data_IF_694246486473
#
_entry.id   IF_694246486473
#
_cell.length_a   1.000
_cell.length_b   1.000
_cell.length_c   1.000
_cell.angle_alpha   90.00
_cell.angle_beta   90.00
_cell.angle_gamma   90.00
#
_symmetry.space_group_name_H-M   'P 1'
#
loop_
_entity.id
_entity.type
_entity.pdbx_description
1 polymer ?
#
# COMPACT_ATOMS: atom_id res chain seq x y z
N UNK A 1 -10.43 -9.13 -10.85
CA UNK A 1 -8.79 -9.33 -11.89
C UNK A 1 -8.18 -10.63 -11.61
N UNK A 2 -7.81 -11.86 -12.25
CA UNK A 2 -7.11 -12.92 -11.28
C UNK A 2 -5.37 -12.37 -11.43
N UNK A 3 -4.67 -13.06 -11.23
CA UNK A 3 -3.41 -13.47 -10.77
C UNK A 3 -2.36 -13.44 -11.96
N UNK A 4 -1.66 -12.60 -12.80
CA UNK A 4 -1.49 -12.78 -13.45
C UNK A 4 -1.75 -11.87 -15.14
N UNK A 5 -2.46 -11.28 -14.74
CA UNK A 5 -3.22 -10.33 -15.64
C UNK A 5 -2.00 -9.29 -15.78
N UNK A 6 -2.91 -8.55 -17.01
CA UNK A 6 -1.67 -7.18 -17.26
C UNK A 6 -2.56 -6.12 -17.47
N UNK A 7 -2.42 -4.69 -16.40
CA UNK A 7 -3.04 -4.09 -16.33
C UNK A 7 -2.07 -2.59 -16.60
N UNK A 8 -2.46 -1.90 -17.81
CA UNK A 8 -1.18 -0.99 -18.62
C UNK A 8 -1.52 0.31 -18.05
N UNK A 9 -2.10 0.12 -16.90
CA UNK A 9 -2.33 2.02 -16.29
C UNK A 9 -0.69 2.04 -15.80
N UNK A 10 -0.06 3.29 -15.57
CA UNK A 10 0.92 3.92 -15.42
C UNK A 10 0.99 4.75 -13.98
N UNK A 11 1.77 4.84 -13.61
CA UNK A 11 1.44 5.47 -12.05
C UNK A 11 1.77 7.13 -12.59
N UNK A 12 1.14 8.33 -12.50
CA UNK A 12 1.28 9.35 -12.19
C UNK A 12 2.89 9.85 -11.89
N UNK A 13 3.46 9.09 -10.87
CA UNK A 13 4.33 9.41 -10.17
C UNK A 13 5.30 8.62 -10.77
N UNK A 14 6.25 8.58 -11.65
CA UNK A 14 7.38 7.57 -12.28
C UNK A 14 8.03 6.84 -11.25
N UNK A 15 8.62 7.63 -10.30
CA UNK A 15 9.55 7.29 -9.54
C UNK A 15 9.38 6.58 -8.37
N UNK A 16 7.68 6.07 -8.20
CA UNK A 16 7.17 5.33 -7.23
C UNK A 16 7.30 3.75 -7.59
N UNK A 17 7.56 3.58 -9.16
CA UNK A 17 7.92 2.31 -9.61
C UNK A 17 8.73 1.39 -8.91
N UNK A 18 8.29 0.20 -8.77
CA UNK A 18 9.25 -0.78 -7.36
C UNK A 18 9.59 -1.97 -8.47
N UNK A 19 10.92 -1.53 -8.59
CA UNK A 19 11.78 -2.72 -8.78
C UNK A 19 12.59 -3.80 -8.50
N UNK A 20 11.97 -3.61 -7.04
CA UNK A 20 12.32 -4.54 -5.62
C UNK A 20 11.94 -6.16 -6.47
N UNK A 21 11.43 -6.27 -7.03
CA UNK A 21 11.01 -8.16 -7.37
C UNK A 21 10.96 -7.95 -9.11
N UNK A 22 11.58 -8.73 -10.00
CA UNK A 22 12.15 -9.18 -11.28
C UNK A 22 10.36 -8.99 -12.01
N UNK A 23 10.27 -9.21 -12.94
CA UNK A 23 9.54 -9.46 -13.92
C UNK A 23 8.54 -10.66 -13.40
N UNK A 24 7.32 -11.00 -13.71
CA UNK A 24 6.60 -12.13 -12.35
C UNK A 24 7.73 -13.09 -14.34
N UNK A 25 7.56 -14.19 -13.96
CA UNK A 25 7.70 -15.60 -14.61
C UNK A 25 7.32 -16.80 -14.51
N UNK A 26 6.23 -17.67 -15.19
CA UNK A 26 6.00 -18.74 -15.31
C UNK A 26 6.45 -20.35 -14.30
N UNK A 27 8.04 -20.06 -14.93
CA UNK A 27 8.84 -21.19 -14.63
C UNK A 27 9.77 -20.89 -13.02
N UNK A 28 9.38 -19.72 -12.87
CA UNK A 28 10.40 -19.49 -11.46
C UNK A 28 10.17 -18.53 -10.34
N UNK A 29 8.67 -18.61 -10.38
CA UNK A 29 7.39 -17.90 -9.38
C UNK A 29 6.61 -18.82 -9.17
N UNK A 30 6.19 -18.54 -7.82
CA UNK A 30 5.10 -19.39 -7.71
C UNK A 30 3.68 -18.44 -6.61
N UNK A 31 2.86 -19.44 -6.80
CA UNK A 31 1.32 -18.91 -6.12
C UNK A 31 1.32 -19.48 -4.65
N UNK A 32 1.52 -18.22 -3.65
CA UNK A 32 1.50 -18.34 -2.35
C UNK A 32 0.19 -17.54 -1.69
N UNK A 33 -0.98 -18.81 -0.93
CA UNK A 33 -1.95 -18.24 0.05
C UNK A 33 -1.86 -18.61 0.79
N UNK A 34 -2.22 -17.32 1.22
CA UNK A 34 -1.93 -16.97 3.05
C UNK A 34 -3.46 -16.85 3.71
N UNK A 35 -3.65 -16.45 4.75
CA UNK A 35 -4.49 -15.74 5.86
C UNK A 35 -3.87 -15.30 7.12
N UNK A 36 -4.13 -13.78 7.08
CA UNK A 36 -3.53 -12.81 8.01
C UNK A 36 -4.43 -13.07 8.40
N UNK A 37 -3.46 -12.56 10.48
CA UNK A 37 -4.78 -12.10 11.41
C UNK A 37 -4.06 -10.80 11.62
N UNK A 38 -4.99 -10.08 11.69
CA UNK A 38 -4.22 -8.61 12.28
C UNK A 38 -4.37 -8.82 13.64
N UNK A 39 -3.90 -7.79 14.29
CA UNK A 39 -3.59 -7.61 15.94
C UNK A 39 -4.76 -6.89 16.46
N UNK A 40 -5.78 -6.29 15.41
CA UNK A 40 -6.93 -5.95 15.79
C UNK A 40 -7.92 -7.34 15.85
N UNK A 41 -7.78 -8.19 14.89
CA UNK A 41 -8.86 -9.54 15.31
C UNK A 41 -9.52 -9.47 13.65
N UNK A 42 -9.04 -8.70 13.12
CA UNK A 42 -9.65 -8.70 11.11
C UNK A 42 -8.65 -9.92 10.82
N UNK A 43 -9.57 -10.02 9.65
CA UNK A 43 -8.25 -11.51 9.27
C UNK A 43 -8.42 -10.74 7.11
N UNK A 44 -7.26 -10.99 7.12
CA UNK A 44 -7.18 -10.83 5.50
C UNK A 44 -6.72 -12.52 4.67
N UNK A 45 -7.35 -12.86 3.60
CA UNK A 45 -7.00 -13.50 2.69
C UNK A 45 -5.94 -13.07 1.62
N UNK A 46 -4.90 -13.68 1.41
CA UNK A 46 -4.37 -13.43 -0.05
C UNK A 46 -4.01 -14.21 -0.45
N UNK A 47 -3.41 -14.29 -2.10
CA UNK A 47 -2.91 -14.57 -3.16
C UNK A 47 -2.29 -14.25 -3.36
N UNK A 48 -0.62 -13.99 -3.41
CA UNK A 48 0.62 -13.74 -3.89
C UNK A 48 1.63 -14.28 -5.25
N UNK A 49 1.98 -13.94 -5.79
CA UNK A 49 2.82 -14.63 -7.10
C UNK A 49 4.13 -13.78 -6.17
N UNK A 50 5.35 -14.95 -5.93
CA UNK A 50 6.68 -14.24 -5.96
C UNK A 50 7.29 -15.25 -6.32
N UNK A 51 8.87 -14.31 -6.37
CA UNK A 51 9.69 -15.79 -6.95
C UNK A 51 10.16 -16.85 -6.16
N UNK A 52 10.65 -18.07 -6.51
CA UNK A 52 11.12 -19.50 -5.87
C UNK A 52 12.56 -18.85 -5.00
N UNK A 53 12.96 -18.23 -5.39
CA UNK A 53 14.37 -17.53 -4.75
C UNK A 53 13.79 -16.64 -2.96
N UNK A 54 12.49 -15.94 -3.45
CA UNK A 54 11.87 -15.15 -2.53
C UNK A 54 11.34 -16.42 -1.62
N UNK A 55 10.77 -17.11 -1.76
CA UNK A 55 10.01 -18.35 -0.92
C UNK A 55 11.12 -18.63 -0.33
N UNK A 56 12.20 -19.55 -0.63
CA UNK A 56 13.30 -20.24 -0.53
C UNK A 56 13.98 -19.22 0.81
N UNK A 57 14.16 -17.94 0.64
CA UNK A 57 14.73 -16.84 0.81
C UNK A 57 14.16 -17.12 2.76
N UNK A 58 12.80 -16.43 2.54
CA UNK A 58 11.98 -16.37 3.37
C UNK A 58 11.48 -18.09 4.57
N UNK A 59 12.19 -19.08 3.88
CA UNK A 59 11.41 -20.14 4.11
C UNK A 59 9.96 -20.05 4.43
N UNK A 60 9.21 -20.03 3.32
CA UNK A 60 8.10 -19.85 3.33
C UNK A 60 7.48 -21.43 3.00
N UNK A 61 6.79 -22.19 3.86
CA UNK A 61 6.97 -23.41 3.60
C UNK A 61 4.74 -23.94 4.04
N UNK A 62 4.16 -24.08 3.48
CA UNK A 62 2.76 -24.38 3.48
C UNK A 62 2.25 -24.94 4.93
N UNK A 63 1.10 -24.67 5.72
CA UNK A 63 1.40 -25.26 6.68
C UNK A 63 1.76 -24.29 8.27
N UNK A 64 2.89 -23.46 7.55
CA UNK A 64 3.74 -23.01 9.22
C UNK A 64 2.36 -21.41 8.82
N UNK A 65 3.18 -20.51 9.87
CA UNK A 65 2.88 -19.32 10.38
C UNK A 65 4.41 -18.46 10.50
N UNK A 66 4.23 -17.40 9.26
CA UNK A 66 5.41 -16.55 9.81
C UNK A 66 4.67 -14.98 9.92
N UNK A 67 5.29 -14.35 10.66
CA UNK A 67 5.41 -12.66 10.69
C UNK A 67 5.50 -12.37 9.47
N UNK A 68 4.49 -11.56 8.97
CA UNK A 68 4.33 -11.20 7.32
C UNK A 68 4.19 -9.14 7.65
N UNK A 69 4.65 -9.04 6.80
CA UNK A 69 4.09 -6.92 6.36
C UNK A 69 3.56 -7.19 5.02
N UNK A 70 2.37 -7.30 4.64
CA UNK A 70 1.55 -7.26 3.85
C UNK A 70 1.28 -5.45 3.25
N UNK A 71 2.62 -5.21 2.32
CA UNK A 71 2.56 -3.81 1.55
C UNK A 71 1.36 -2.95 1.54
N UNK A 72 1.02 -3.46 0.47
CA UNK A 72 -0.53 -3.28 0.03
C UNK A 72 -1.17 -2.98 0.57
N UNK A 73 -1.28 -3.25 1.96
CA UNK A 73 -2.64 -3.18 3.05
C UNK A 73 -2.43 -2.74 4.26
N UNK A 74 -0.70 -2.47 4.31
CA UNK A 74 -0.27 -1.98 5.61
C UNK A 74 -0.04 -2.71 6.95
N UNK A 75 -0.26 -4.24 6.55
CA UNK A 75 -0.83 -4.51 7.60
C UNK A 75 0.14 -5.68 8.05
N UNK A 76 0.43 -5.50 9.52
CA UNK A 76 1.36 -6.39 10.22
C UNK A 76 0.56 -7.70 10.92
N UNK A 77 1.13 -8.87 10.65
CA UNK A 77 0.11 -9.83 11.43
C UNK A 77 1.27 -11.03 11.16
N UNK A 78 0.37 -12.59 11.42
CA UNK A 78 1.30 -13.53 11.75
C UNK A 78 0.14 -14.51 10.37
N UNK A 79 1.03 -14.64 9.03
CA UNK A 79 0.49 -14.64 8.53
C UNK A 79 0.59 -16.53 8.11
N UNK A 80 -0.50 -17.43 8.27
CA UNK A 80 -0.94 -18.49 7.69
C UNK A 80 -0.70 -19.06 6.46
N UNK A 81 0.60 -19.69 5.77
CA UNK A 81 1.05 -20.19 4.62
C UNK A 81 0.03 -21.44 4.45
N UNK A 82 -1.39 -21.18 3.52
CA UNK A 82 -2.50 -22.10 3.28
C UNK A 82 -1.81 -23.18 2.12
N UNK A 83 -1.25 -22.58 0.99
CA UNK A 83 -0.93 -23.56 -0.34
C UNK A 83 0.16 -22.83 -0.74
N UNK A 84 1.25 -23.40 -1.40
CA UNK A 84 1.97 -23.08 -2.16
C UNK A 84 2.02 -23.69 -3.54
N UNK A 85 1.22 -23.30 -4.35
CA UNK A 85 1.35 -23.60 -5.69
C UNK A 85 1.83 -23.17 -7.12
N UNK A 86 2.10 -23.51 -8.15
CA UNK A 86 2.77 -23.51 -9.18
C UNK A 86 1.90 -21.85 -9.73
N UNK A 87 3.12 -21.37 -10.31
CA UNK A 87 2.63 -20.06 -10.83
C UNK A 87 1.38 -20.13 -11.99
N UNK A 88 0.26 -19.51 -11.94
CA UNK A 88 -0.80 -19.37 -12.86
C UNK A 88 -0.08 -18.52 -14.27
N UNK A 89 -0.65 -19.36 -15.37
CA UNK A 89 -0.47 -18.53 -16.93
C UNK A 89 -0.66 -17.28 -16.67
N UNK A 90 0.54 -16.40 -17.35
CA UNK A 90 0.82 -14.63 -17.11
C UNK A 90 -0.14 -14.44 -18.28
N UNK A 91 -0.97 -13.35 -18.66
CA UNK A 91 -1.30 -12.72 -19.55
C UNK A 91 0.04 -11.72 -20.64
N UNK A 92 0.19 -12.62 -21.99
CA UNK A 92 1.13 -11.14 -22.50
C UNK A 92 0.07 -10.27 -22.78
N UNK A 93 0.95 -9.21 -23.36
CA UNK A 93 0.37 -8.03 -23.48
C UNK A 93 1.02 -6.69 -22.89
N UNK A 94 0.29 -5.47 -22.98
CA UNK A 94 1.57 -4.36 -22.46
C UNK A 94 0.75 -4.27 -21.20
N UNK A 95 1.55 -3.62 -20.14
CA UNK A 95 1.05 -3.14 -18.56
C UNK A 95 1.90 -4.31 -17.22
N UNK A 96 1.64 -3.84 -16.66
CA UNK A 96 2.37 -4.60 -15.68
C UNK A 96 1.12 -5.78 -15.30
N UNK A 97 1.84 -6.97 -14.53
CA UNK A 97 1.15 -7.99 -14.44
C UNK A 97 0.96 -7.61 -12.68
N UNK A 98 -0.65 -8.47 -11.99
CA UNK A 98 -1.13 -9.15 -11.40
C UNK A 98 -0.45 -9.72 -10.20
N UNK A 99 0.10 -9.63 -9.18
CA UNK A 99 0.75 -10.36 -8.26
C UNK A 99 0.29 -10.27 -6.97
N UNK A 100 -0.71 -10.07 -6.81
CA UNK A 100 -1.22 -10.16 -5.14
C UNK A 100 -3.25 -9.40 -5.75
N UNK A 101 -3.84 -10.13 -5.03
CA UNK A 101 -4.86 -10.08 -4.48
C UNK A 101 -5.32 -10.32 -2.95
N UNK A 102 -5.97 -9.48 -2.47
CA UNK A 102 -6.33 -9.54 -1.26
C UNK A 102 -7.73 -9.14 -0.94
N UNK A 103 -8.21 -10.10 0.37
CA UNK A 103 -10.01 -9.83 0.96
C UNK A 103 -9.36 -9.61 1.81
N UNK A 104 -9.77 -8.43 2.65
CA UNK A 104 -9.83 -7.84 4.21
C UNK A 104 -11.60 -8.44 4.35
N UNK A 105 -11.84 -9.64 4.96
CA UNK A 105 -12.84 -10.08 5.31
C UNK A 105 -13.86 -9.45 5.96
N UNK A 106 -13.62 -8.41 6.68
CA UNK A 106 -14.64 -7.53 7.75
C UNK A 106 -13.80 -6.01 7.96
N UNK A 107 -14.09 -4.47 7.07
CA UNK A 107 -14.40 -3.41 7.77
C UNK A 107 -15.30 -2.86 7.96
N UNK A 108 -15.58 -2.02 9.20
CA UNK A 108 -16.47 -1.40 10.01
C UNK A 108 -17.07 0.11 8.89
N UNK A 109 -16.11 0.31 8.43
CA UNK A 109 -16.58 1.86 8.13
C UNK A 109 -15.55 2.27 7.08
N UNK A 110 -16.56 2.88 6.36
CA UNK A 110 -16.15 2.64 4.52
C UNK A 110 -16.52 3.99 3.90
N UNK A 111 -15.73 4.69 3.02
CA UNK A 111 -16.31 5.73 2.67
C UNK A 111 -16.84 5.07 0.99
N UNK A 112 -17.84 6.17 0.83
CA UNK A 112 -18.93 6.07 -0.31
C UNK A 112 -18.91 7.31 -1.11
N UNK A 113 -18.69 7.49 -2.24
CA UNK A 113 -18.39 8.64 -3.36
C UNK A 113 -19.31 8.52 -4.13
N UNK A 114 -20.30 8.84 -5.06
CA UNK A 114 -20.51 9.16 -6.22
C UNK A 114 -19.70 9.92 -7.00
N UNK A 115 -19.72 9.85 -8.33
CA UNK A 115 -18.71 10.56 -8.92
C UNK A 115 -19.57 11.36 -10.62
N UNK A 116 -19.49 12.08 -11.27
CA UNK A 116 -19.54 12.45 -12.33
C UNK A 116 -19.21 12.01 -13.54
N UNK A 117 -18.66 11.12 -14.19
CA UNK A 117 -18.22 11.08 -15.51
C UNK A 117 -18.59 12.13 -16.56
N UNK A 118 -17.61 11.92 -17.85
CA UNK A 118 -17.18 13.70 -18.50
C UNK A 118 -18.13 13.12 -19.58
N UNK A 119 -19.03 12.20 -19.92
CA UNK A 119 -20.59 11.23 -20.73
C UNK A 119 -21.31 11.50 -20.05
N UNK A 120 -21.61 11.94 -18.70
CA UNK A 120 -22.93 12.09 -17.81
C UNK A 120 -23.03 10.63 -17.08
N UNK A 121 -22.36 9.91 -16.82
CA UNK A 121 -22.79 8.87 -16.31
C UNK A 121 -22.55 9.18 -14.84
N UNK A 122 -23.07 8.67 -13.77
CA UNK A 122 -23.18 8.60 -12.34
C UNK A 122 -22.96 7.37 -11.92
N UNK A 123 -21.39 6.95 -11.33
CA UNK A 123 -21.02 5.69 -10.61
C UNK A 123 -20.81 5.94 -9.02
N UNK A 124 -21.17 5.03 -8.01
CA UNK A 124 -20.86 4.96 -6.83
C UNK A 124 -19.90 3.76 -6.70
N UNK A 125 -18.57 4.61 -6.07
CA UNK A 125 -17.70 3.86 -5.14
C UNK A 125 -17.36 3.67 -4.30
N UNK A 126 -16.56 2.94 -3.78
CA UNK A 126 -16.71 2.13 -2.13
C UNK A 126 -15.76 1.98 -1.86
N UNK A 127 -15.20 2.03 -0.65
CA UNK A 127 -13.33 1.31 -0.16
C UNK A 127 -13.60 2.16 0.77
N UNK A 128 -12.42 1.75 1.68
CA UNK A 128 -11.87 2.16 2.62
C UNK A 128 -11.34 3.09 2.83
N UNK A 129 -11.57 4.37 3.93
CA UNK A 129 -12.06 5.56 3.60
C UNK A 129 -10.18 5.96 3.76
N UNK A 130 -9.12 5.06 3.83
CA UNK A 130 -7.52 5.78 3.35
C UNK A 130 -7.58 4.64 2.03
N UNK A 131 -8.32 4.13 1.46
CA UNK A 131 -7.61 4.21 0.26
C UNK A 131 -7.63 5.13 -0.72
N UNK A 132 -6.67 5.43 -1.69
CA UNK A 132 -5.81 6.73 -2.17
C UNK A 132 -6.43 6.52 -3.47
N UNK A 133 -7.07 7.89 -4.23
CA UNK A 133 -7.33 7.81 -5.56
C UNK A 133 -6.84 9.21 -5.39
N UNK A 134 -6.09 9.60 -7.12
CA UNK A 134 -5.57 10.35 -7.78
C UNK A 134 -6.52 11.51 -8.06
N UNK A 135 -6.08 13.04 -7.07
CA UNK A 135 -6.80 14.17 -7.25
C UNK A 135 -5.83 14.67 -8.15
N UNK A 136 -6.92 15.19 -9.39
CA UNK A 136 -6.12 16.02 -10.15
C UNK A 136 -6.13 17.66 -10.13
N UNK A 137 -7.13 18.12 -8.63
CA UNK A 137 -6.73 19.32 -7.87
C UNK A 137 -5.90 19.43 -7.07
N UNK A 138 -5.18 18.09 -5.94
CA UNK A 138 -4.39 18.01 -5.42
C UNK A 138 -3.34 17.78 -5.88
N UNK A 139 -3.32 17.12 -7.60
CA UNK A 139 -2.43 16.33 -7.75
C UNK A 139 -1.54 15.27 -7.24
N UNK A 140 -1.99 14.64 -6.24
CA UNK A 140 -1.83 14.21 -5.30
C UNK A 140 -2.74 12.53 -4.87
N UNK A 141 -2.07 11.48 -4.39
CA UNK A 141 -3.17 10.40 -4.42
C UNK A 141 -3.93 11.18 -2.70
N UNK A 142 -5.02 11.01 -2.99
CA UNK A 142 -5.92 11.73 -1.81
C UNK A 142 -6.70 9.91 -1.06
N UNK A 143 -6.70 9.98 -0.11
CA UNK A 143 -7.41 9.21 0.98
C UNK A 143 -8.92 9.45 0.34
N UNK A 144 -9.90 8.15 0.23
CA UNK A 144 -11.07 8.19 -0.30
C UNK A 144 -12.15 9.14 1.01
N UNK A 145 -11.60 8.67 1.83
CA UNK A 145 -12.29 9.31 2.86
C UNK A 145 -12.10 11.38 3.06
N UNK A 146 -10.92 11.54 2.32
CA UNK A 146 -10.89 13.12 2.74
C UNK A 146 -10.89 13.87 1.66
N UNK A 147 -11.72 12.92 0.23
CA UNK A 147 -12.72 13.67 -0.97
C UNK A 147 -13.09 14.87 -0.80
N UNK A 148 -13.15 15.74 -1.65
CA UNK A 148 -14.33 17.12 -1.06
C UNK A 148 -15.15 17.22 -2.62
N UNK A 149 -16.33 16.97 -2.22
CA UNK A 149 -17.19 17.61 -3.58
C UNK A 149 -17.08 18.94 -4.71
N UNK A 150 -16.86 18.62 -5.78
CA UNK A 150 -16.51 19.15 -6.83
C UNK A 150 -14.97 18.57 -7.05
N UNK A 151 -14.51 18.30 -6.13
CA UNK A 151 -12.92 17.31 -6.33
C UNK A 151 -12.94 16.48 -8.01
N UNK A 152 -11.75 17.12 -8.62
CA UNK A 152 -11.88 16.35 -9.89
C UNK A 152 -10.49 15.10 -9.94
N UNK A 153 -11.61 13.76 -10.52
CA UNK A 153 -10.64 13.09 -9.95
C UNK A 153 -9.74 12.38 -11.68
N UNK A 154 -8.75 11.76 -11.61
CA UNK A 154 -8.45 11.26 -13.17
C UNK A 154 -9.21 10.11 -13.16
N UNK A 155 -9.82 9.58 -14.27
CA UNK A 155 -10.50 8.73 -14.66
C UNK A 155 -10.46 8.22 -16.30
N UNK A 156 -10.96 6.90 -16.34
CA UNK A 156 -10.27 6.51 -18.02
C UNK A 156 -8.78 5.79 -18.07
N UNK A 157 -8.28 5.26 -19.02
CA UNK A 157 -7.39 4.84 -19.78
C UNK A 157 -6.74 5.95 -20.04
N UNK A 158 -5.12 6.37 -19.89
CA UNK A 158 -3.99 7.24 -20.59
C UNK A 158 -4.35 6.22 -21.81
N UNK A 159 -4.40 7.29 -23.32
CA UNK A 159 -4.76 6.60 -24.43
C UNK A 159 -3.32 6.85 -24.81
N UNK A 160 -2.87 5.61 -25.14
CA UNK A 160 -1.68 5.77 -26.01
C UNK A 160 -1.30 6.77 -26.75
N UNK A 161 -0.46 7.45 -26.00
CA UNK A 161 0.36 8.95 -27.22
C UNK A 161 0.65 8.05 -28.37
N UNK A 162 -0.72 8.84 -29.10
CA UNK A 162 0.35 9.00 -30.64
C UNK A 162 1.21 9.57 -30.68
N UNK A 163 2.20 8.94 -31.36
CA UNK A 163 3.69 9.28 -30.94
C UNK A 163 3.76 11.33 -31.59
N UNK A 164 4.17 11.56 -30.55
CA UNK A 164 4.51 13.33 -30.64
C UNK A 164 5.34 13.74 -29.05
N UNK A 165 6.69 13.28 -29.15
CA UNK A 165 7.66 14.00 -28.52
C UNK A 165 7.49 15.56 -27.51
N UNK A 166 7.28 15.58 -26.40
CA UNK A 166 7.16 16.49 -25.72
C UNK A 166 7.61 16.10 -24.19
N UNK A 167 8.38 16.35 -23.70
CA UNK A 167 8.63 16.19 -21.98
C UNK A 167 8.17 17.33 -21.30
N UNK A 168 6.54 16.85 -20.62
CA UNK A 168 5.76 17.64 -20.29
C UNK A 168 4.59 17.12 -19.59
N UNK A 169 4.29 17.12 -18.38
CA UNK A 169 2.99 16.96 -17.89
C UNK A 169 1.55 17.04 -18.12
N UNK A 170 1.70 18.31 -18.74
CA UNK A 170 0.82 19.33 -19.58
C UNK A 170 -0.25 18.21 -20.20
N UNK A 171 -0.29 17.01 -20.77
CA UNK A 171 -0.64 16.13 -22.26
C UNK A 171 -0.72 14.99 -21.74
N UNK A 172 -1.24 14.35 -20.56
CA UNK A 172 -1.78 13.46 -19.66
C UNK A 172 -3.20 13.04 -20.14
N UNK A 173 -3.97 14.09 -19.33
CA UNK A 173 -5.00 13.92 -19.35
C UNK A 173 -6.02 14.73 -20.47
N UNK A 174 -6.45 13.47 -21.23
CA UNK A 174 -7.15 13.69 -22.72
C UNK A 174 -8.67 14.54 -22.20
N UNK A 175 -9.08 15.40 -23.24
CA UNK A 175 -10.71 15.77 -23.18
C UNK A 175 -11.42 14.69 -22.82
N UNK A 176 -11.46 13.88 -21.39
CA UNK A 176 -12.68 12.85 -21.19
C UNK A 176 -12.11 12.29 -19.84
N UNK A 177 -11.18 12.47 -19.47
CA UNK A 177 -10.37 11.90 -18.19
C UNK A 177 -10.47 12.45 -17.38
N UNK A 178 -11.82 12.95 -16.77
CA UNK A 178 -12.21 13.48 -15.72
C UNK A 178 -13.50 12.51 -14.85
N UNK A 179 -13.53 12.65 -13.39
CA UNK A 179 -15.11 12.36 -12.69
C UNK A 179 -14.98 13.34 -12.12
N UNK A 180 -16.14 13.70 -11.37
CA UNK A 180 -16.31 14.94 -10.18
C UNK A 180 -16.87 14.06 -9.37
N UNK A 181 -16.42 14.29 -8.11
CA UNK A 181 -17.00 13.94 -6.99
C UNK A 181 -17.91 14.68 -6.49
N UNK A 182 -19.57 14.38 -6.94
CA UNK A 182 -20.61 14.84 -6.32
C UNK A 182 -21.05 14.62 -4.76
N UNK A 183 -21.05 13.51 -4.03
CA UNK A 183 -20.92 13.07 -2.62
C UNK A 183 -20.02 12.43 -1.93
N UNK A 184 -19.62 12.84 -0.42
CA UNK A 184 -19.39 12.02 0.31
C UNK A 184 -19.93 11.27 1.27
N UNK A 185 -19.97 9.87 1.62
CA UNK A 185 -20.63 9.95 2.83
C UNK A 185 -19.83 8.86 3.47
N UNK A 186 -19.81 8.43 4.81
CA UNK A 186 -18.89 7.74 5.52
C UNK A 186 -19.92 6.57 5.90
N UNK A 187 -20.18 5.36 5.94
CA UNK A 187 -20.74 4.72 6.16
C UNK A 187 -20.73 3.34 7.63
N UNK A 188 -20.89 3.27 8.16
CA UNK A 188 -20.54 2.62 9.07
C UNK A 188 -21.28 1.21 9.64
N UNK A 189 -20.82 0.07 8.39
CA UNK A 189 -21.69 -0.94 8.16
C UNK A 189 -20.55 -2.17 8.01
N UNK A 190 -20.68 -3.35 8.17
CA UNK A 190 -19.90 -4.54 8.30
C UNK A 190 -19.68 -5.07 7.06
N UNK A 191 -18.34 -4.67 6.04
CA UNK A 191 -18.16 -5.11 4.78
C UNK A 191 -17.21 -5.65 4.48
N UNK A 192 -17.08 -6.58 3.41
CA UNK A 192 -15.41 -7.09 2.85
C UNK A 192 -15.15 -6.58 1.58
N UNK A 193 -13.97 -5.68 1.48
CA UNK A 193 -13.33 -4.94 1.15
C UNK A 193 -11.87 -5.86 0.05
N UNK A 194 -11.63 -5.29 -0.99
CA UNK A 194 -10.71 -6.48 -1.91
C UNK A 194 -9.85 -5.32 -2.67
N UNK A 195 -8.87 -5.83 -2.82
CA UNK A 195 -7.42 -5.11 -3.22
C UNK A 195 -6.57 -5.88 -4.41
N UNK A 196 -6.03 -5.38 -4.90
CA UNK A 196 -4.65 -6.06 -6.05
C UNK A 196 -3.55 -5.60 -5.65
N UNK A 197 -2.28 -6.19 -5.97
CA UNK A 197 -1.57 -5.90 -6.18
C UNK A 197 -0.63 -6.15 -7.79
N UNK A 198 -0.03 -4.38 -8.25
CA UNK A 198 0.43 -4.37 -9.73
C UNK A 198 1.28 -4.57 -9.34
N UNK A 199 2.46 -4.91 -9.85
CA UNK A 199 3.93 -5.47 -9.80
C UNK A 199 4.50 -3.96 -10.62
N UNK A 200 5.41 -3.14 -9.86
CA UNK A 200 5.93 -2.31 -9.88
C UNK A 200 5.36 -0.66 -9.86
N UNK A 201 4.45 -0.60 -10.79
CA UNK A 201 3.62 0.35 -11.19
C UNK A 201 2.68 0.26 -9.85
N UNK A 202 2.04 -0.61 -8.75
CA UNK A 202 1.65 -0.22 -8.13
C UNK A 202 0.08 0.48 -8.16
N UNK A 203 -0.66 0.77 -9.05
CA UNK A 203 -1.60 1.63 -9.28
C UNK A 203 -2.28 0.59 -10.13
N UNK A 204 -4.08 0.93 -10.17
CA UNK A 204 -5.36 0.12 -11.13
C UNK A 204 -6.24 1.19 -11.33
N UNK A 205 -7.01 0.66 -11.69
CA UNK A 205 -8.42 1.79 -12.19
C UNK A 205 -9.55 0.67 -11.38
N UNK A 206 -10.35 1.28 -11.19
CA UNK A 206 -12.05 1.15 -10.31
C UNK A 206 -12.85 1.62 -11.22
N UNK A 207 -13.79 0.79 -11.00
CA UNK A 207 -15.84 1.40 -11.23
C UNK A 207 -15.32 1.42 -13.31
N UNK A 208 -16.27 1.41 -13.36
CA UNK A 208 -17.09 1.62 -15.12
C UNK A 208 -16.12 2.88 -15.55
N UNK A 209 -16.16 4.17 -14.66
CA UNK A 209 -15.49 5.17 -15.10
C UNK A 209 -13.57 4.91 -14.82
N UNK A 210 -13.60 4.02 -14.54
CA UNK A 210 -11.91 3.80 -14.20
C UNK A 210 -11.03 4.66 -13.57
N UNK A 211 -11.71 5.06 -12.10
CA UNK A 211 -10.94 5.84 -11.41
C UNK A 211 -9.54 5.16 -11.34
N UNK A 212 -8.58 6.41 -10.85
CA UNK A 212 -6.88 5.76 -10.86
C UNK A 212 -7.03 5.57 -9.47
N UNK A 213 -6.58 4.54 -8.74
CA UNK A 213 -6.39 4.07 -7.38
C UNK A 213 -4.80 3.69 -7.44
N UNK A 214 -4.21 3.34 -6.09
CA UNK A 214 -2.89 3.17 -5.60
C UNK A 214 -2.66 2.44 -4.31
N UNK A 215 -2.34 1.04 -4.71
CA UNK A 215 -1.88 0.23 -3.88
C UNK A 215 -1.70 0.33 -2.56
N UNK A 216 -0.87 1.08 -2.34
CA UNK A 216 -0.45 1.70 -1.29
C UNK A 216 -1.00 2.52 -0.23
N UNK A 217 -1.60 3.06 0.77
CA UNK A 217 -1.67 3.91 1.63
C UNK A 217 -0.68 4.78 1.91
N UNK A 218 -0.19 5.92 1.28
CA UNK A 218 1.46 6.64 2.17
C UNK A 218 0.16 7.90 2.60
N UNK A 219 1.05 7.48 4.09
CA UNK A 219 0.48 8.64 5.34
C UNK A 219 1.51 9.69 4.43
N UNK A 220 1.03 11.15 4.13
CA UNK A 220 1.80 12.19 4.35
C UNK A 220 1.40 13.43 5.02
N UNK A 221 2.31 14.04 5.46
CA UNK A 221 2.57 15.49 6.42
C UNK A 221 1.35 16.34 5.93
N UNK A 222 0.47 16.64 6.83
CA UNK A 222 -0.94 17.42 7.09
C UNK A 222 -2.09 16.52 6.75
N UNK A 223 -2.06 15.35 6.26
CA UNK A 223 -3.54 14.60 6.16
C UNK A 223 -3.67 14.51 7.46
N UNK A 224 -5.48 14.48 7.52
CA UNK A 224 -5.88 13.99 8.81
C UNK A 224 -5.62 11.98 8.85
N UNK A 225 -5.00 11.30 7.88
CA UNK A 225 -4.43 9.79 8.26
C UNK A 225 -2.84 10.07 9.29
N UNK A 226 -2.10 11.66 8.66
CA UNK A 226 -1.13 11.92 9.43
C UNK A 226 -1.58 12.17 10.85
N UNK A 227 -2.60 13.00 11.01
CA UNK A 227 -3.40 13.22 12.37
C UNK A 227 -3.53 12.03 12.97
N UNK A 228 -4.03 10.90 12.30
CA UNK A 228 -4.74 9.88 12.83
C UNK A 228 -3.89 9.12 13.39
N UNK A 229 -2.68 8.89 12.47
CA UNK A 229 -1.35 8.04 12.83
C UNK A 229 -0.74 8.58 13.83
N UNK A 230 -0.27 10.09 14.34
CA UNK A 230 0.39 10.75 15.07
C UNK A 230 -0.53 10.42 16.49
N UNK A 231 -2.27 10.47 16.66
CA UNK A 231 -2.65 9.87 17.46
C UNK A 231 -2.80 8.54 17.97
N UNK A 232 -2.70 7.72 16.78
CA UNK A 232 -2.73 6.37 17.15
C UNK A 232 -1.13 6.03 17.82
N UNK A 233 -0.38 6.40 17.10
CA UNK A 233 1.33 6.23 17.88
C UNK A 233 1.06 6.67 19.63
N UNK A 234 0.37 7.83 19.91
CA UNK A 234 0.30 8.90 21.01
C UNK A 234 -0.51 7.89 22.04
N UNK A 235 -1.36 7.26 21.73
CA UNK A 235 -2.37 6.59 22.31
C UNK A 235 -2.06 4.93 22.10
N UNK A 236 -0.94 4.42 21.52
CA UNK A 236 -1.18 3.25 21.65
C UNK A 236 -0.48 2.49 22.88
N UNK A 237 -1.90 1.30 23.27
CA UNK A 237 -1.83 0.24 24.02
C UNK A 237 -0.52 -0.34 24.78
N UNK A 238 -0.32 -1.24 25.78
CA UNK A 238 0.86 -1.68 26.02
C UNK A 238 0.59 -2.64 24.90
N UNK A 239 1.77 -2.91 24.64
CA UNK A 239 2.27 -4.32 23.38
C UNK A 239 1.58 -3.93 22.28
N UNK A 240 0.69 -3.41 22.20
CA UNK A 240 0.38 -2.84 20.59
C UNK A 240 1.61 -3.01 19.72
N UNK A 241 1.27 -3.12 18.57
CA UNK A 241 2.23 -2.83 17.35
C UNK A 241 1.84 -1.82 16.20
N UNK A 242 2.22 -0.79 16.02
CA UNK A 242 1.57 -0.20 15.08
C UNK A 242 2.81 0.38 14.10
N UNK A 243 2.26 -0.12 12.76
CA UNK A 243 3.20 0.51 11.33
C UNK A 243 2.37 1.03 10.36
N UNK A 244 3.09 2.07 9.82
CA UNK A 244 2.80 3.00 9.07
C UNK A 244 3.81 3.01 7.44
N UNK A 245 3.18 3.73 6.19
CA UNK A 245 3.94 4.20 5.36
C UNK A 245 4.05 5.52 4.67
N UNK A 246 5.51 6.07 5.08
CA UNK A 246 5.45 7.30 4.53
C UNK A 246 6.32 7.33 3.35
N UNK A 247 6.60 8.79 2.87
CA UNK A 247 7.46 8.96 1.89
C UNK A 247 9.00 8.61 1.49
N UNK A 248 9.36 9.57 2.98
CA UNK A 248 10.74 9.29 3.19
C UNK A 248 11.36 8.73 4.36
N UNK A 249 12.35 8.85 4.71
CA UNK A 249 12.55 8.71 6.13
C UNK A 249 12.74 10.13 7.21
N UNK A 250 13.19 11.01 6.20
CA UNK A 250 12.66 12.98 7.23
C UNK A 250 11.04 11.99 7.77
N UNK A 251 10.37 12.51 6.55
CA UNK A 251 8.75 12.06 6.99
C UNK A 251 8.52 10.82 8.40
N UNK A 252 9.18 9.75 8.18
CA UNK A 252 9.28 8.96 9.11
C UNK A 252 9.73 9.65 10.38
N UNK A 253 10.31 10.10 10.43
CA UNK A 253 10.93 11.10 11.74
C UNK A 253 10.20 12.03 11.91
N UNK A 254 9.53 12.87 11.34
CA UNK A 254 8.82 13.47 11.61
C UNK A 254 7.50 13.26 12.17
N UNK A 255 6.50 12.22 11.76
CA UNK A 255 5.62 11.54 12.04
C UNK A 255 6.06 10.90 13.33
N UNK A 256 6.87 10.21 13.65
CA UNK A 256 7.22 9.82 15.01
C UNK A 256 7.70 11.56 16.07
N UNK A 257 8.31 12.28 15.85
CA UNK A 257 8.69 13.10 16.64
C UNK A 257 7.01 13.74 16.76
N UNK A 258 6.51 14.16 16.02
CA UNK A 258 5.31 14.71 15.96
C UNK A 258 4.11 13.92 17.24
N UNK A 259 4.47 12.37 17.43
CA UNK A 259 3.55 11.64 17.81
C UNK A 259 4.34 11.38 19.48
N UNK A 260 5.35 11.21 19.66
CA UNK A 260 5.95 10.85 20.83
C UNK A 260 7.11 12.03 21.60
N UNK A 261 7.40 13.27 20.58
CA UNK A 261 8.45 14.49 20.70
C UNK A 261 9.97 13.68 20.63
N UNK A 262 11.13 14.02 21.51
CA UNK A 262 11.94 13.49 21.06
C UNK A 262 12.48 12.22 21.36
N UNK A 263 13.21 11.65 20.65
CA UNK A 263 13.36 10.32 20.92
C UNK A 263 14.94 10.27 20.49
N UNK A 264 15.67 8.76 21.49
CA UNK A 264 16.99 8.94 21.23
C UNK A 264 17.42 7.84 19.77
N UNK A 265 17.87 8.28 18.40
CA UNK A 265 18.43 7.46 18.16
C UNK A 265 19.71 6.50 18.21
N UNK A 266 19.19 5.26 18.17
CA UNK A 266 20.83 4.31 18.14
C UNK A 266 20.65 3.49 17.01
N UNK A 267 21.92 2.69 17.73
CA UNK A 267 22.23 1.42 16.22
C UNK A 267 21.81 0.85 16.01
N UNK A 268 21.58 0.10 15.22
CA UNK A 268 20.72 -1.22 14.83
C UNK A 268 20.42 -2.63 15.64
N UNK A 269 19.73 -3.21 15.65
CA UNK A 269 19.74 -4.15 17.02
C UNK A 269 20.18 -3.66 18.51
N UNK A 270 20.07 -2.66 18.61
CA UNK A 270 20.21 -1.78 20.45
C UNK A 270 19.58 -2.38 21.05
N UNK A 271 17.65 -2.38 20.68
CA UNK A 271 17.49 -2.77 21.52
C UNK A 271 17.50 -3.98 22.33
N UNK A 272 17.34 -5.24 21.34
CA UNK A 272 18.11 -6.51 21.51
C UNK A 272 19.42 -6.99 22.32
N UNK A 273 19.87 -5.98 22.74
CA UNK A 273 21.50 -5.63 23.31
C UNK A 273 21.41 -4.79 24.98
N UNK A 274 20.43 -3.85 24.29
CA UNK A 274 20.62 -2.48 25.32
C UNK A 274 19.26 -2.35 26.12
N UNK A 275 18.15 -3.08 26.06
CA UNK A 275 16.95 -2.62 26.41
C UNK A 275 16.17 -1.13 26.83
N UNK A 276 16.39 0.17 25.67
CA UNK A 276 16.17 1.27 26.12
C UNK A 276 14.69 1.54 26.37
N UNK A 277 14.43 2.28 26.90
CA UNK A 277 12.96 2.54 27.10
C UNK A 277 12.19 3.34 26.47
N UNK A 278 13.05 3.99 25.76
CA UNK A 278 12.27 5.15 24.47
C UNK A 278 13.81 5.15 23.54
N UNK A 279 13.02 5.69 22.34
CA UNK A 279 14.35 5.43 21.16
C UNK A 279 13.47 4.46 19.92
N UNK A 280 14.84 5.11 18.86
CA UNK A 280 14.18 4.53 17.44
C UNK A 280 15.65 4.45 16.97
N UNK A 281 15.48 3.13 16.07
CA UNK A 281 16.92 2.45 14.99
C UNK A 281 16.13 2.78 13.61
N UNK A 282 17.10 2.89 12.63
CA UNK A 282 16.91 2.89 11.60
C UNK A 282 17.38 1.98 10.75
N UNK A 283 16.74 1.16 9.95
CA UNK A 283 16.77 -0.15 9.21
C UNK A 283 17.19 -0.13 7.39
N UNK A 284 18.01 -0.81 6.76
CA UNK A 284 18.24 -0.28 4.98
C UNK A 284 18.14 -2.00 5.05
N UNK A 285 17.81 -2.10 4.04
CA UNK A 285 18.29 -3.73 2.85
C UNK A 285 19.05 -3.59 2.45
N UNK A 286 20.43 -3.15 2.87
CA UNK A 286 21.68 -3.70 2.75
C UNK A 286 22.73 -4.41 3.49
N UNK A 287 21.37 -4.62 4.70
CA UNK A 287 22.63 -4.82 6.00
C UNK A 287 22.50 -6.58 6.38
N UNK A 288 23.08 -7.03 6.00
CA UNK A 288 23.36 -8.67 5.83
C UNK A 288 22.84 -9.34 6.74
N UNK A 289 22.26 -8.81 8.37
CA UNK A 289 21.73 -9.64 9.06
C UNK A 289 20.33 -9.79 9.07
N UNK A 290 19.61 -8.89 7.72
CA UNK A 290 17.91 -8.74 7.53
C UNK A 290 17.73 -10.30 6.84
N UNK A 291 18.41 -10.75 6.43
CA UNK A 291 18.56 -11.71 5.54
C UNK A 291 17.90 -13.08 5.68
N UNK A 292 16.94 -13.00 6.81
CA UNK A 292 15.79 -13.43 6.95
C UNK A 292 14.32 -12.82 7.54
N UNK A 293 13.93 -12.82 5.79
CA UNK A 293 12.91 -11.77 5.78
C UNK A 293 12.58 -10.07 5.40
N UNK A 294 12.91 -10.17 3.87
CA UNK A 294 13.15 -8.74 3.38
C UNK A 294 12.66 -7.60 4.06
N UNK A 295 13.09 -6.86 4.64
CA UNK A 295 12.82 -5.63 5.99
C UNK A 295 13.45 -4.43 4.90
N UNK A 296 12.15 -3.97 4.04
CA UNK A 296 12.01 -2.91 3.36
C UNK A 296 12.74 -1.54 4.37
N UNK A 297 13.46 -1.07 4.11
CA UNK A 297 14.02 0.12 4.80
C UNK A 297 12.72 1.18 5.57
N UNK A 298 13.22 1.22 7.00
CA UNK A 298 12.41 1.40 7.97
C UNK A 298 12.97 1.95 9.07
N UNK A 299 12.06 2.56 10.14
CA UNK A 299 12.39 3.34 10.97
C UNK A 299 11.72 2.12 12.06
N UNK A 300 12.53 1.62 13.11
CA UNK A 300 11.59 1.00 14.21
C UNK A 300 11.64 1.40 15.60
N UNK A 301 11.01 1.72 15.60
CA UNK A 301 10.20 2.60 17.19
C UNK A 301 10.51 1.62 18.22
N UNK A 302 10.47 2.02 19.53
CA UNK A 302 10.02 1.96 21.03
C UNK A 302 9.57 2.70 22.15
N UNK A 303 8.52 3.00 22.29
CA UNK A 303 8.15 3.62 23.43
C UNK A 303 6.98 3.27 24.41
N UNK A 304 7.15 3.28 25.65
CA UNK A 304 5.90 3.04 26.58
C UNK A 304 5.95 1.63 26.55
N UNK A 305 6.53 0.79 26.48
CA UNK A 305 6.06 -0.58 26.17
C UNK A 305 5.12 -0.90 25.10
N UNK A 306 5.24 -0.25 23.71
CA UNK A 306 5.02 -0.20 22.35
C UNK A 306 5.89 -0.21 21.53
N UNK A 307 6.01 -0.69 20.83
CA UNK A 307 6.51 -0.68 19.07
C UNK A 307 6.11 -0.23 18.22
N UNK A 308 6.90 -0.35 17.07
CA UNK A 308 6.26 0.26 15.69
C UNK A 308 7.03 0.50 14.71
N UNK A 309 6.89 0.05 12.98
CA UNK A 309 7.65 0.26 12.17
C UNK A 309 7.02 1.70 11.39
N UNK A 310 7.68 2.21 11.27
CA UNK A 310 7.50 3.32 10.15
C UNK A 310 8.22 3.11 8.63
N UNK A 311 7.85 2.67 7.63
CA UNK A 311 8.49 2.22 6.47
C UNK A 311 8.23 3.40 6.07
N UNK A 312 9.45 3.28 4.68
CA UNK A 312 9.46 4.65 4.05
C UNK A 312 10.36 3.95 3.03
N UNK A 313 10.26 4.74 1.92
CA UNK A 313 9.91 4.91 0.09
C UNK A 313 11.58 5.13 0.28
N UNK A 314 11.61 6.63 0.16
CA UNK A 314 13.36 7.34 -0.29
C UNK A 314 14.15 7.36 1.37
N UNK A 315 15.51 6.72 1.21
CA UNK A 315 16.24 7.50 1.90
C UNK A 315 16.59 8.88 1.93
N UNK A 316 16.73 9.35 2.79
CA UNK A 316 17.68 10.24 3.12
C UNK A 316 19.32 10.77 2.26
#
# INVERSE_FOLDING_TARGET
VPLGARIPTKNPKPWEFDDSLPEPDEQTWSKISITVQRTDGGIIDAELLRPNSWIQANRVVAGQALPMHIEELQVDGVATITAIDACPALSSGEGSAVTGRFVTRRVDEIARIEVLGADGQIETIEGTTIHPIWSLDRNDWVPLGELQEGERLLSGLPRPASATSGIGFEGIVGEGQTAIVITLSILHRSTPVYNIEVHGQHVYQVGELGLLVHNTCVIQPGTQAWADAMSAIANAAKGQKLNFTVKTATDAKQLLFGALGNMNRYKNYAHDVLHYSKGYEMHNVMNARELTVHSLQHLKWYANKTSGHIFYKFPN
#
